data_IF_703627271678
#
_entry.id   IF_703627271678
#
_cell.length_a   1.000
_cell.length_b   1.000
_cell.length_c   1.000
_cell.angle_alpha   90.00
_cell.angle_beta   90.00
_cell.angle_gamma   90.00
#
_symmetry.space_group_name_H-M   'P 1'
#
loop_
_entity.id
_entity.type
_entity.pdbx_description
1 polymer ?
#
# COMPACT_ATOMS: atom_id res chain seq x y z
N UNK A 1 17.96 -0.09 -0.42
CA UNK A 1 17.21 -1.33 0.44
C UNK A 1 16.48 -2.07 -0.31
N UNK A 2 16.43 -3.20 0.16
CA UNK A 2 15.79 -4.10 -0.65
C UNK A 2 14.21 -4.03 -0.20
N UNK A 3 13.11 -3.64 -1.13
CA UNK A 3 11.94 -3.66 -0.86
C UNK A 3 10.29 -4.56 -1.15
N UNK A 4 9.86 -5.07 -0.98
CA UNK A 4 8.46 -5.51 -1.75
C UNK A 4 8.22 -4.19 -2.38
N UNK A 5 8.21 -4.34 -3.70
CA UNK A 5 7.60 -3.24 -4.43
C UNK A 5 6.02 -3.88 -5.32
N UNK A 6 5.16 -3.42 -5.92
CA UNK A 6 3.83 -3.44 -6.14
C UNK A 6 3.67 -2.43 -7.22
N UNK A 7 3.56 -3.19 -8.62
CA UNK A 7 3.00 -2.40 -9.42
C UNK A 7 1.47 -1.91 -10.03
N UNK A 8 0.65 -1.29 -9.29
CA UNK A 8 -0.68 -1.71 -9.03
C UNK A 8 -0.86 -1.09 -10.75
N UNK A 9 -0.51 -0.36 -11.51
CA UNK A 9 -0.96 -0.57 -12.79
C UNK A 9 -1.16 -1.93 -13.98
N UNK A 10 0.22 -2.45 -13.59
CA UNK A 10 -0.06 -3.87 -13.91
C UNK A 10 -0.75 -4.92 -13.34
N UNK A 11 -1.21 -4.63 -12.15
CA UNK A 11 -2.38 -5.34 -11.27
C UNK A 11 -3.55 -4.97 -12.24
N UNK A 12 -4.24 -3.63 -12.32
CA UNK A 12 -5.15 -3.24 -12.98
C UNK A 12 -5.42 -3.58 -14.96
N UNK A 13 -3.96 -3.71 -15.51
CA UNK A 13 -4.26 -3.57 -16.48
C UNK A 13 -4.19 -5.54 -16.72
N UNK A 14 -3.70 -6.24 -15.51
CA UNK A 14 -4.17 -7.82 -16.16
C UNK A 14 -5.38 -8.29 -15.61
N UNK A 15 -6.11 -7.75 -14.91
CA UNK A 15 -7.82 -8.14 -14.62
C UNK A 15 -7.24 -9.11 -13.48
N UNK A 16 -6.38 -9.24 -12.43
CA UNK A 16 -6.01 -10.62 -11.78
C UNK A 16 -6.78 -10.07 -10.76
N UNK A 17 -7.60 -11.67 -10.17
CA UNK A 17 -8.24 -11.31 -9.56
C UNK A 17 -7.20 -11.41 -7.58
N UNK A 18 -7.50 -10.66 -6.66
CA UNK A 18 -6.54 -10.34 -5.62
C UNK A 18 -6.41 -11.71 -4.74
N UNK A 19 -7.07 -12.78 -5.10
CA UNK A 19 -7.20 -13.67 -4.49
C UNK A 19 -6.45 -14.71 -5.34
N UNK A 20 -6.03 -14.35 -6.18
CA UNK A 20 -4.84 -15.12 -6.65
C UNK A 20 -3.31 -15.56 -6.25
N UNK A 21 -3.64 -14.33 -5.50
CA UNK A 21 -1.94 -13.72 -4.71
C UNK A 21 -1.90 -14.64 -3.33
N UNK A 22 -0.70 -15.34 -3.17
CA UNK A 22 -1.35 -16.10 -2.21
C UNK A 22 -0.55 -15.39 -1.24
N UNK A 23 -0.81 -15.64 0.53
CA UNK A 23 0.24 -15.39 1.31
C UNK A 23 0.72 -16.62 1.94
N UNK A 24 1.52 -16.34 2.45
CA UNK A 24 2.91 -17.79 3.87
C UNK A 24 1.36 -18.03 4.62
N UNK A 25 1.00 -17.08 5.04
CA UNK A 25 0.01 -16.95 6.48
C UNK A 25 -1.04 -17.41 6.13
N UNK A 26 -1.83 -18.30 5.51
CA UNK A 26 -2.98 -18.32 5.23
C UNK A 26 -3.86 -19.21 6.13
N UNK A 27 -3.23 -19.58 6.86
CA UNK A 27 -3.71 -20.09 8.53
C UNK A 27 -4.79 -19.57 8.44
N UNK A 28 -5.57 -18.18 8.22
CA UNK A 28 -6.91 -18.02 9.03
C UNK A 28 -7.62 -17.34 7.50
N UNK A 29 -8.60 -17.51 7.03
CA UNK A 29 -9.67 -17.52 6.26
C UNK A 29 -9.79 -16.18 6.55
N UNK A 30 -9.53 -15.22 7.22
CA UNK A 30 -9.23 -13.74 7.44
C UNK A 30 -7.79 -13.08 7.43
N UNK A 31 -7.40 -13.53 7.43
CA UNK A 31 -5.59 -13.35 7.67
C UNK A 31 -4.86 -13.23 5.90
N UNK A 32 -5.16 -12.62 5.23
CA UNK A 32 -4.63 -12.18 4.42
C UNK A 32 -3.51 -10.88 3.86
N UNK A 33 -2.41 -10.75 4.39
CA UNK A 33 -1.27 -9.88 4.63
C UNK A 33 -1.46 -9.12 3.37
N UNK A 34 -1.36 -9.98 2.05
CA UNK A 34 -1.26 -9.46 0.88
C UNK A 34 -2.77 -8.75 0.85
N UNK A 35 -4.28 -9.34 1.06
CA UNK A 35 -5.04 -8.24 1.10
C UNK A 35 -4.61 -6.73 2.11
N UNK A 36 -4.33 -6.62 3.45
CA UNK A 36 -3.80 -5.52 3.96
C UNK A 36 -2.68 -4.44 3.02
N UNK A 37 -1.79 -5.51 2.62
CA UNK A 37 -0.61 -4.59 1.66
C UNK A 37 -1.62 -4.03 0.21
N UNK A 38 -2.00 -4.51 -0.41
CA UNK A 38 -2.97 -4.16 -1.37
C UNK A 38 -3.81 -3.16 -1.26
N UNK A 39 -4.71 -3.02 0.16
CA UNK A 39 -5.44 -2.13 0.63
C UNK A 39 -4.53 -0.53 0.82
N UNK A 40 -3.22 -0.99 1.46
CA UNK A 40 -2.41 0.12 1.87
C UNK A 40 -2.00 0.89 0.16
N UNK A 41 -1.67 -0.55 -0.97
CA UNK A 41 -1.18 0.47 -2.06
C UNK A 41 -1.98 1.08 -2.54
N UNK A 42 -3.67 0.40 -2.69
CA UNK A 42 -4.51 1.37 -3.09
C UNK A 42 -5.12 2.51 -2.83
N UNK A 43 -4.96 2.85 -1.49
CA UNK A 43 -5.21 3.78 -0.27
C UNK A 43 -4.03 5.05 -1.07
N UNK A 44 -3.15 4.38 -1.13
CA UNK A 44 -2.14 5.71 -1.49
C UNK A 44 -2.23 5.87 -3.25
N UNK A 45 -2.56 4.66 -3.86
CA UNK A 45 -2.66 5.26 -5.40
C UNK A 45 -3.53 5.90 -5.74
N UNK A 46 -4.65 5.98 -5.27
CA UNK A 46 -6.48 6.68 -5.05
C UNK A 46 -5.94 8.46 -4.57
N UNK A 47 -4.84 8.05 -4.00
CA UNK A 47 -4.76 9.55 -2.75
C UNK A 47 -4.19 10.94 -3.42
N UNK A 48 -4.97 12.07 -3.08
CA UNK A 48 -5.16 12.77 -4.23
C UNK A 48 -3.18 13.92 -3.70
N UNK A 49 -2.96 13.54 -2.77
CA UNK A 49 -1.82 14.17 -1.68
C UNK A 49 -2.18 15.41 -1.86
N UNK A 50 -3.04 15.82 -0.91
CA UNK A 50 -3.34 16.81 -0.65
C UNK A 50 -2.39 17.57 0.22
N UNK A 51 -1.73 19.02 -0.01
CA UNK A 51 -0.59 19.98 0.82
C UNK A 51 -1.31 20.36 2.36
N UNK A 52 -2.97 20.15 2.52
CA UNK A 52 -3.91 20.57 3.67
C UNK A 52 -4.13 19.08 3.53
N UNK A 53 -4.14 17.99 4.15
CA UNK A 53 -4.11 16.55 4.67
C UNK A 53 -5.47 16.32 5.43
N UNK A 54 -6.50 17.26 5.18
CA UNK A 54 -7.21 16.95 6.44
C UNK A 54 -8.01 15.61 6.39
N UNK A 55 -7.41 14.85 5.96
CA UNK A 55 -7.73 13.09 6.34
C UNK A 55 -7.01 12.84 8.12
N UNK A 56 -5.88 13.81 7.69
CA UNK A 56 -4.81 13.46 8.71
C UNK A 56 -5.02 14.12 9.95
N UNK A 57 -5.49 15.73 9.65
CA UNK A 57 -6.35 16.15 10.97
C UNK A 57 -7.10 15.32 11.73
N UNK A 58 -8.74 15.03 10.71
CA UNK A 58 -9.55 14.07 11.36
C UNK A 58 -9.29 12.75 12.18
N UNK A 59 -8.47 12.47 11.87
CA UNK A 59 -7.90 10.91 11.99
C UNK A 59 -7.84 11.04 14.15
N UNK A 60 -8.79 10.91 14.84
CA UNK A 60 -8.51 10.66 16.37
C UNK A 60 -7.65 9.95 17.23
N UNK A 61 -6.85 9.04 16.00
CA UNK A 61 -5.67 7.89 16.57
C UNK A 61 -4.46 7.89 15.68
N UNK A 62 -4.39 9.21 15.08
CA UNK A 62 -3.05 9.52 14.42
C UNK A 62 -3.05 8.45 13.72
N UNK A 63 -3.30 7.89 12.81
CA UNK A 63 -3.35 6.38 12.20
C UNK A 63 -3.08 6.94 10.72
N UNK A 64 -3.50 8.45 10.63
CA UNK A 64 -2.56 8.26 9.54
C UNK A 64 -1.92 9.49 9.59
N UNK A 65 -0.17 9.69 8.43
CA UNK A 65 0.85 10.55 8.21
C UNK A 65 0.77 11.05 7.13
N UNK A 66 0.88 12.13 6.35
CA UNK A 66 1.48 12.69 5.86
C UNK A 66 3.34 12.84 5.57
N UNK A 67 3.58 11.78 4.52
CA UNK A 67 4.98 11.79 4.10
C UNK A 67 5.46 12.86 3.20
N UNK A 68 6.75 12.67 3.33
CA UNK A 68 7.19 13.82 2.88
C UNK A 68 7.16 13.55 1.17
N UNK A 69 7.02 12.98 0.64
CA UNK A 69 6.80 12.35 -0.90
C UNK A 69 5.18 12.73 -1.26
N UNK A 70 4.68 13.41 -0.14
CA UNK A 70 3.08 13.68 -0.34
C UNK A 70 2.41 12.44 -0.27
N UNK A 71 2.22 11.49 -0.25
CA UNK A 71 1.40 10.32 0.10
C UNK A 71 1.06 10.36 1.72
N UNK A 72 0.02 9.59 1.63
CA UNK A 72 -0.60 9.38 3.04
C UNK A 72 -0.33 7.80 3.29
N UNK A 73 0.62 7.48 4.54
CA UNK A 73 1.00 6.57 5.10
C UNK A 73 -0.30 6.38 6.36
N UNK A 74 -1.08 5.22 6.09
CA UNK A 74 -1.92 4.26 7.12
C UNK A 74 -1.46 3.56 8.29
N UNK A 75 -1.33 4.12 8.96
CA UNK A 75 -0.85 2.76 10.57
C UNK A 75 -1.85 1.98 11.02
N UNK A 76 -2.06 0.48 10.09
CA UNK A 76 -2.71 0.04 10.40
C UNK A 76 -3.36 -0.07 12.04
N UNK A 77 -1.74 -0.22 12.68
CA UNK A 77 -2.31 -0.72 14.17
C UNK A 77 -2.72 0.29 14.95
N UNK A 78 -3.12 1.42 14.48
CA UNK A 78 -3.45 2.61 14.91
C UNK A 78 -5.09 3.19 14.82
N UNK A 79 -5.38 2.05 13.53
CA UNK A 79 -6.46 3.07 12.96
C UNK A 79 -7.67 1.68 13.56
N UNK A 80 -8.88 2.21 14.03
CA UNK A 80 -9.77 1.59 14.52
C UNK A 80 -10.62 1.68 13.75
N UNK A 81 -11.29 2.04 12.45
CA UNK A 81 -12.30 2.06 11.60
C UNK A 81 -13.01 2.73 11.99
N UNK A 82 -12.62 3.71 12.28
CA UNK A 82 -14.04 5.67 12.62
C UNK A 82 -14.44 5.86 11.25
N UNK A 83 -13.65 5.60 10.11
CA UNK A 83 -14.34 6.40 8.83
C UNK A 83 -13.89 7.71 9.14
N UNK A 84 -13.82 8.78 10.07
CA UNK A 84 -13.75 9.99 10.21
C UNK A 84 -12.99 10.55 8.89
N UNK A 85 -11.47 10.13 8.48
CA UNK A 85 -10.91 10.09 7.37
C UNK A 85 -11.83 10.10 5.91
N UNK A 86 -12.66 9.45 5.89
CA UNK A 86 -13.57 9.19 4.50
C UNK A 86 -14.60 10.58 4.25
N UNK A 87 -14.77 10.69 5.59
CA UNK A 87 -15.73 12.10 5.77
C UNK A 87 -14.99 13.61 5.64
N UNK A 88 -13.69 13.30 6.00
CA UNK A 88 -12.87 14.60 6.10
C UNK A 88 -12.13 14.53 4.40
N UNK A 89 -12.08 14.12 3.77
CA UNK A 89 -11.33 13.95 2.41
C UNK A 89 -12.68 14.47 1.37
N UNK A 90 -12.02 15.47 0.53
CA UNK A 90 -12.64 16.31 -0.15
C UNK A 90 -13.48 15.98 -1.36
N UNK A 91 -12.42 15.10 -1.41
CA UNK A 91 -12.22 14.52 -3.51
C UNK A 91 -12.96 12.96 -2.99
N UNK A 92 -12.72 12.18 -2.07
CA UNK A 92 -13.69 11.30 -1.59
C UNK A 92 -13.31 9.90 -2.19
N UNK A 93 -11.61 10.12 -2.23
CA UNK A 93 -10.48 9.33 -2.59
C UNK A 93 -10.68 7.51 -1.71
N UNK A 94 -11.31 7.93 -0.77
CA UNK A 94 -10.85 7.14 0.41
C UNK A 94 -12.25 6.39 0.73
N UNK A 95 -12.27 5.22 0.18
CA UNK A 95 -13.73 4.03 0.43
C UNK A 95 -13.45 3.65 1.51
N UNK A 96 -14.76 3.72 1.87
CA UNK A 96 -15.03 2.59 3.02
C UNK A 96 -14.91 1.22 3.36
N UNK A 97 -14.32 0.85 2.12
CA UNK A 97 -13.97 -0.81 1.82
C UNK A 97 -12.67 -0.78 2.33
N UNK A 98 -11.59 0.77 2.43
CA UNK A 98 -10.40 0.31 2.58
C UNK A 98 -9.92 0.75 4.11
N UNK A 99 -10.93 1.40 4.57
CA UNK A 99 -10.85 1.74 6.23
C UNK A 99 -11.97 0.53 6.98
N UNK A 100 -11.07 -0.61 6.31
CA UNK A 100 -11.64 -1.86 7.40
C UNK A 100 -10.80 -1.79 8.87
N UNK A 101 -11.22 -2.27 9.60
CA UNK A 101 -10.45 -3.00 11.18
C UNK A 101 -9.93 -4.32 10.54
N UNK A 102 -8.56 -4.42 10.63
CA UNK A 102 -7.67 -5.68 10.12
C UNK A 102 -7.30 -6.24 11.34
N UNK A 103 -7.27 -6.92 11.53
CA UNK A 103 -6.48 -8.36 12.26
C UNK A 103 -5.47 -8.50 12.03
N UNK A 104 -5.23 -8.69 10.66
CA UNK A 104 -3.89 -9.28 10.11
C UNK A 104 -3.37 -8.79 9.12
N UNK A 105 -1.72 -8.86 9.33
CA UNK A 105 -1.08 -7.44 8.51
C UNK A 105 0.42 -8.26 7.93
N UNK A 106 0.83 -7.68 6.97
CA UNK A 106 1.36 -8.25 6.28
C UNK A 106 2.93 -7.98 7.23
N UNK A 107 3.71 -8.86 7.69
CA UNK A 107 4.71 -8.28 8.80
C UNK A 107 6.31 -8.45 7.37
N UNK A 108 5.88 -8.27 6.11
CA UNK A 108 6.88 -8.40 4.83
C UNK A 108 7.76 -9.88 4.96
N UNK A 109 7.50 -10.84 5.72
CA UNK A 109 8.11 -11.84 5.88
C UNK A 109 9.54 -12.07 6.25
N UNK A 110 9.50 -10.97 7.32
CA UNK A 110 11.04 -9.79 7.81
C UNK A 110 11.76 -10.99 8.32
N UNK A 111 10.93 -11.74 9.04
CA UNK A 111 12.19 -13.43 10.06
C UNK A 111 12.75 -14.26 8.73
N UNK A 112 11.58 -14.30 8.34
CA UNK A 112 12.79 -15.60 6.79
C UNK A 112 13.85 -14.59 5.44
N UNK A 113 13.38 -13.62 5.40
CA UNK A 113 14.01 -12.72 4.58
C UNK A 113 15.69 -12.55 5.24
N UNK A 114 15.30 -12.12 6.71
CA UNK A 114 16.71 -12.40 8.00
C UNK A 114 17.65 -13.33 7.75
N UNK A 115 16.70 -14.49 7.73
CA UNK A 115 17.44 -15.80 7.87
C UNK A 115 17.96 -16.43 6.48
N UNK A 116 17.13 -16.30 4.98
CA UNK A 116 17.88 -15.87 3.86
C UNK A 116 17.71 -14.94 2.90
N UNK A 117 18.84 -14.45 2.90
CA UNK A 117 18.62 -13.24 1.99
C UNK A 117 17.96 -13.31 0.34
N UNK A 118 17.97 -14.73 0.06
CA UNK A 118 17.18 -14.86 -1.24
C UNK A 118 16.09 -15.68 -1.37
N UNK A 119 15.24 -15.37 -0.15
CA UNK A 119 14.03 -15.93 0.05
C UNK A 119 13.43 -15.10 -0.72
N UNK A 120 12.09 -15.77 -0.91
CA UNK A 120 11.37 -14.89 -2.23
C UNK A 120 9.74 -15.25 -1.52
N UNK A 121 8.62 -14.58 -0.73
CA UNK A 121 7.55 -14.33 0.10
C UNK A 121 6.67 -15.17 -1.06
N UNK A 122 5.43 -15.71 -0.70
CA UNK A 122 4.76 -16.42 -1.27
C UNK A 122 3.88 -15.32 -2.66
N UNK A 123 3.80 -14.49 -2.04
CA UNK A 123 2.60 -13.31 -2.37
C UNK A 123 3.95 -12.85 -4.08
N UNK A 124 4.85 -12.91 -3.77
CA UNK A 124 6.01 -12.56 -5.01
C UNK A 124 6.01 -13.95 -6.05
N UNK A 125 6.16 -15.11 -5.31
CA UNK A 125 6.07 -16.41 -6.03
C UNK A 125 4.42 -16.57 -7.21
N UNK A 126 3.94 -16.14 -6.18
CA UNK A 126 2.37 -16.68 -7.14
C UNK A 126 2.02 -15.18 -7.48
N UNK A 127 2.36 -14.02 -7.70
CA UNK A 127 2.05 -13.06 -8.56
C UNK A 127 2.62 -12.96 -9.76
N UNK A 128 0.90 -13.03 -10.66
CA UNK A 128 1.20 -13.24 -11.85
C UNK A 128 2.11 -11.56 -12.65
N UNK A 129 2.83 -11.90 -13.41
CA UNK A 129 3.21 -10.91 -14.45
C UNK A 129 4.12 -9.83 -13.83
N UNK A 130 4.51 -10.27 -12.89
CA UNK A 130 5.91 -9.73 -11.70
C UNK A 130 5.31 -8.16 -11.31
N UNK A 131 3.57 -8.24 -10.49
CA UNK A 131 2.88 -6.77 -10.07
C UNK A 131 3.61 -7.10 -9.05
N UNK A 132 3.84 -8.36 -8.24
CA UNK A 132 4.92 -8.34 -6.77
C UNK A 132 6.24 -8.67 -7.05
N UNK A 133 7.11 -7.90 -6.52
CA UNK A 133 8.91 -8.27 -6.69
C UNK A 133 9.52 -7.71 -5.97
N UNK A 134 10.23 -8.47 -5.19
CA UNK A 134 11.77 -7.76 -4.12
C UNK A 134 12.48 -7.26 -4.95
N UNK A 135 12.40 -6.19 -5.07
CA UNK A 135 13.48 -5.45 -5.61
C UNK A 135 14.44 -3.98 -4.71
N UNK A 136 15.69 -4.02 -5.01
CA UNK A 136 16.53 -2.63 -4.40
C UNK A 136 16.18 -1.25 -4.95
N UNK A 137 15.67 -0.25 -4.12
CA UNK A 137 15.87 0.92 -4.32
C UNK A 137 16.38 1.40 -3.49
N UNK A 138 17.05 2.67 -4.16
CA UNK A 138 18.37 3.86 -3.67
C UNK A 138 17.11 5.08 -3.07
N UNK A 139 16.48 5.44 -3.83
CA UNK A 139 15.30 6.36 -3.81
C UNK A 139 13.98 5.87 -4.34
N UNK A 140 13.09 7.14 -3.80
CA UNK A 140 12.00 7.55 -4.82
C UNK A 140 12.18 7.88 -6.04
N UNK A 141 11.45 7.38 -7.13
CA UNK A 141 11.51 8.12 -8.57
C UNK A 141 10.18 8.19 -9.05
N UNK A 142 10.21 9.61 -8.56
CA UNK A 142 8.66 10.56 -9.62
C UNK A 142 8.32 10.44 -10.61
N UNK A 143 9.44 10.74 -11.69
CA UNK A 143 9.42 10.79 -13.05
C UNK A 143 8.85 8.88 -13.31
N UNK A 144 8.45 7.57 -12.57
CA UNK A 144 8.08 6.65 -13.00
C UNK A 144 6.90 6.39 -12.22
N UNK A 145 6.80 7.42 -11.16
CA UNK A 145 5.58 7.63 -10.33
C UNK A 145 5.99 6.07 -8.90
N UNK A 146 7.20 5.87 -9.35
CA UNK A 146 7.25 4.76 -7.24
C UNK A 146 7.54 5.81 -6.44
N UNK A 147 7.10 5.48 -5.35
CA UNK A 147 6.83 5.73 -4.12
C UNK A 147 6.82 4.63 -3.04
N UNK A 148 7.58 5.38 -1.69
CA UNK A 148 7.85 4.52 -0.56
C UNK A 148 6.97 4.85 0.28
N UNK A 149 6.72 3.46 0.92
CA UNK A 149 5.72 3.43 2.40
C UNK A 149 5.95 2.81 3.40
N UNK A 150 6.74 3.13 3.90
CA UNK A 150 7.52 2.98 5.12
C UNK A 150 9.07 2.44 4.70
N UNK A 151 9.40 1.59 5.66
CA UNK A 151 10.90 1.02 5.00
C UNK A 151 11.01 -0.08 3.99
N UNK A 152 9.83 -1.06 3.87
CA UNK A 152 9.98 -2.12 3.43
C UNK A 152 8.75 -2.48 2.30
N UNK A 153 8.32 -1.69 1.89
CA UNK A 153 7.25 -1.42 0.74
C UNK A 153 7.18 -0.09 -0.21
N UNK A 154 7.08 -0.49 -1.65
CA UNK A 154 7.88 0.30 -2.88
C UNK A 154 6.53 -0.07 -3.63
N UNK A 155 5.62 1.20 -4.19
CA UNK A 155 4.37 1.43 -4.90
C UNK A 155 4.84 2.07 -6.13
N UNK A 156 4.13 1.58 -7.63
CA UNK A 156 4.00 2.10 -8.45
C UNK A 156 2.55 2.50 -8.61
N UNK A 157 2.29 4.26 -8.33
CA UNK A 157 1.16 4.27 -8.51
C UNK A 157 0.84 4.77 -9.99
N UNK A 158 -0.80 4.74 -10.74
CA UNK A 158 -1.19 5.05 -11.49
C UNK A 158 -0.67 6.44 -11.89
N UNK A 159 -0.02 6.59 -13.43
CA UNK A 159 -0.12 7.91 -13.91
C UNK A 159 -0.69 9.07 -13.68
N UNK A 160 -2.03 9.15 -13.62
CA UNK A 160 -3.17 9.90 -13.56
C UNK A 160 -2.71 11.10 -11.87
N UNK A 161 -2.04 10.67 -11.48
CA UNK A 161 -1.68 11.50 -9.91
C UNK A 161 -0.53 12.61 -11.06
N UNK A 162 0.04 12.34 -11.72
CA UNK A 162 0.82 13.04 -12.50
C UNK A 162 0.17 14.47 -13.44
N UNK A 163 -1.21 14.24 -13.62
CA UNK A 163 -1.55 15.40 -14.62
C UNK A 163 -2.12 16.33 -14.05
N UNK A 164 -2.33 16.69 -12.81
CA UNK A 164 -3.04 17.19 -11.51
C UNK A 164 -2.27 18.72 -11.25
N UNK A 165 -0.77 18.50 -11.63
CA UNK A 165 0.01 19.90 -11.16
C UNK A 165 0.39 21.11 -12.67
N UNK A 166 -0.94 21.13 -12.82
CA UNK A 166 -1.60 21.63 -14.46
C UNK A 166 -2.94 22.34 -14.36
N UNK A 167 -3.66 23.06 -13.42
CA UNK A 167 -4.69 23.44 -12.61
C UNK A 167 -4.15 24.82 -11.90
#
# INVERSE_FOLDING_TARGET
MKRLFIDIPAILESGIAADSIKCEYMFHRKNNGQFSLLEVAEFSAYCRQCKEAFCVDACPKEALEHQQSGLIKRYNMRCVGCKSCILACPFGTIFPEVINYVTSKCDFCLNQLNNDADYQPECVRTSPNGSFVMKEFEKEDEAKHIYFIGEHLAIKSPSWLAKEGKI
#
